data_IF_549532308338
#
_entry.id   IF_549532308338
#
_cell.length_a   1.000
_cell.length_b   1.000
_cell.length_c   1.000
_cell.angle_alpha   90.00
_cell.angle_beta   90.00
_cell.angle_gamma   90.00
#
_symmetry.space_group_name_H-M   'P 1'
#
loop_
_entity.id
_entity.type
_entity.pdbx_description
1 polymer ?
#
# COMPACT_ATOMS: atom_id res chain seq x y z
N UNK A 1 29.76 21.37 -39.72
CA UNK A 1 28.70 22.59 -40.67
C UNK A 1 28.09 21.57 -41.21
N UNK A 2 26.70 21.09 -41.24
CA UNK A 2 26.04 20.31 -41.79
C UNK A 2 24.98 20.89 -41.79
N UNK A 3 24.02 21.44 -42.32
CA UNK A 3 22.73 22.42 -42.94
C UNK A 3 22.00 21.68 -42.68
N UNK A 4 21.07 21.28 -41.47
CA UNK A 4 19.03 20.62 -41.41
C UNK A 4 18.90 21.72 -42.29
N UNK A 5 18.47 21.01 -43.61
CA UNK A 5 17.43 21.61 -44.61
C UNK A 5 16.15 20.84 -43.71
N UNK A 6 15.29 21.71 -43.79
CA UNK A 6 14.00 21.56 -43.80
C UNK A 6 13.26 20.74 -44.72
N UNK A 7 12.22 19.86 -44.30
CA UNK A 7 11.58 19.03 -44.95
C UNK A 7 10.88 19.55 -45.85
N UNK A 8 10.13 20.71 -45.66
CA UNK A 8 9.72 21.74 -46.90
C UNK A 8 10.62 22.58 -47.88
N UNK A 9 12.28 22.57 -47.12
CA UNK A 9 12.95 23.12 -48.14
C UNK A 9 13.38 21.70 -49.79
N UNK A 10 13.34 20.27 -49.23
CA UNK A 10 13.30 19.32 -49.80
C UNK A 10 12.29 18.94 -50.93
N UNK A 11 11.23 19.33 -50.58
CA UNK A 11 9.79 19.18 -50.89
C UNK A 11 10.17 20.30 -52.66
N UNK A 12 10.90 21.04 -52.55
CA UNK A 12 10.74 22.61 -53.46
C UNK A 12 11.79 22.37 -54.51
N UNK A 13 12.78 20.53 -54.16
CA UNK A 13 13.65 20.68 -55.48
C UNK A 13 12.92 19.54 -56.15
N UNK A 14 11.66 19.24 -56.13
CA UNK A 14 11.24 18.03 -57.04
C UNK A 14 11.40 17.05 -57.01
N UNK A 15 12.26 16.42 -55.80
CA UNK A 15 12.75 14.69 -55.32
C UNK A 15 11.63 14.56 -54.38
N UNK A 16 11.39 13.24 -54.15
CA UNK A 16 10.73 12.28 -53.50
C UNK A 16 11.58 12.19 -52.20
N UNK A 17 11.64 12.71 -51.07
CA UNK A 17 12.63 12.05 -50.26
C UNK A 17 11.94 11.21 -49.27
N UNK A 18 13.67 9.86 -49.61
CA UNK A 18 13.54 8.64 -49.40
C UNK A 18 13.05 8.28 -48.16
N UNK A 19 12.28 7.10 -47.91
CA UNK A 19 11.96 6.39 -46.57
C UNK A 19 12.47 6.73 -45.35
N UNK A 20 14.07 6.71 -45.87
CA UNK A 20 14.94 6.79 -44.72
C UNK A 20 15.43 8.27 -43.87
N UNK A 21 15.11 9.31 -45.27
CA UNK A 21 15.18 11.12 -44.74
C UNK A 21 13.87 11.09 -43.71
N UNK A 22 13.03 10.90 -44.51
CA UNK A 22 11.48 10.93 -43.78
C UNK A 22 11.65 10.47 -41.94
N UNK A 23 12.46 9.06 -41.83
CA UNK A 23 12.15 8.53 -40.58
C UNK A 23 13.78 9.13 -39.73
N UNK A 24 14.38 9.56 -40.59
CA UNK A 24 15.48 10.39 -39.64
C UNK A 24 15.03 12.04 -39.31
N UNK A 25 14.44 12.30 -40.05
CA UNK A 25 13.87 13.87 -39.52
C UNK A 25 12.49 13.60 -38.87
N UNK A 26 11.80 12.54 -38.63
CA UNK A 26 11.11 12.60 -37.36
C UNK A 26 11.68 12.15 -36.24
N UNK A 27 13.00 11.37 -36.44
CA UNK A 27 13.69 11.28 -34.75
C UNK A 27 14.42 12.29 -34.44
N UNK A 28 14.70 13.54 -35.23
CA UNK A 28 15.56 14.61 -35.17
C UNK A 28 14.30 15.32 -34.43
N UNK A 29 13.04 15.60 -34.98
CA UNK A 29 12.17 16.55 -34.18
C UNK A 29 11.72 15.93 -33.02
N UNK A 30 11.67 14.75 -32.64
CA UNK A 30 11.33 14.35 -31.30
C UNK A 30 12.56 14.81 -29.74
N UNK A 31 13.83 14.60 -30.79
CA UNK A 31 15.14 15.15 -29.86
C UNK A 31 15.10 16.29 -29.51
N UNK A 32 14.39 17.13 -30.27
CA UNK A 32 15.25 18.63 -30.25
C UNK A 32 13.64 19.42 -28.96
N UNK A 33 12.59 18.60 -28.68
CA UNK A 33 11.53 19.34 -27.59
C UNK A 33 11.84 19.46 -26.62
N UNK A 34 12.95 18.82 -26.05
CA UNK A 34 13.29 17.90 -24.24
C UNK A 34 13.97 18.61 -23.60
N UNK A 35 14.32 19.89 -24.07
CA UNK A 35 15.72 20.91 -23.66
C UNK A 35 14.62 21.78 -22.63
N UNK A 36 14.00 22.88 -23.79
CA UNK A 36 13.44 23.69 -23.15
C UNK A 36 12.38 23.74 -22.39
N UNK A 37 11.67 22.78 -22.21
CA UNK A 37 10.41 22.94 -21.27
C UNK A 37 10.81 22.36 -20.02
N UNK A 38 11.55 21.83 -19.61
CA UNK A 38 11.67 21.76 -18.18
C UNK A 38 11.76 22.65 -16.89
N UNK A 39 12.22 24.10 -17.44
CA UNK A 39 12.13 25.01 -16.69
C UNK A 39 10.57 25.67 -16.56
N UNK A 40 10.19 25.93 -17.77
CA UNK A 40 8.87 25.83 -17.66
C UNK A 40 7.06 25.12 -16.83
N UNK A 41 7.58 24.20 -17.34
CA UNK A 41 6.86 22.72 -16.02
C UNK A 41 7.43 22.78 -14.53
N UNK A 42 8.78 23.00 -14.52
CA UNK A 42 9.09 22.92 -13.05
C UNK A 42 8.58 24.41 -12.44
N UNK A 43 8.07 25.72 -13.31
CA UNK A 43 7.47 26.58 -12.38
C UNK A 43 6.37 26.71 -12.35
N UNK A 44 5.47 25.87 -13.06
CA UNK A 44 3.69 25.70 -13.11
C UNK A 44 3.36 24.71 -12.22
N UNK A 45 4.75 23.83 -11.47
CA UNK A 45 4.53 22.26 -10.74
C UNK A 45 4.96 23.28 -9.06
N UNK A 46 6.19 24.22 -9.00
CA UNK A 46 6.38 24.63 -8.00
C UNK A 46 5.26 24.81 -7.03
N UNK A 47 4.26 25.55 -7.42
CA UNK A 47 3.02 26.41 -6.30
C UNK A 47 2.79 24.43 -5.35
N UNK A 48 2.52 23.93 -6.57
CA UNK A 48 1.56 22.79 -5.82
C UNK A 48 2.72 22.16 -4.61
N UNK A 49 3.79 21.73 -5.43
CA UNK A 49 5.27 21.32 -4.66
C UNK A 49 5.25 21.81 -3.33
N UNK A 50 5.31 23.31 -3.35
CA UNK A 50 5.24 24.31 -1.82
C UNK A 50 4.54 23.84 -1.60
N UNK A 51 3.34 23.67 -1.63
CA UNK A 51 2.15 23.77 -1.06
C UNK A 51 2.02 21.80 -0.24
N UNK A 52 2.42 20.88 -1.32
CA UNK A 52 1.98 19.92 -0.82
C UNK A 52 3.60 19.67 0.64
N UNK A 53 4.59 20.51 0.52
CA UNK A 53 6.36 19.96 1.19
C UNK A 53 5.67 20.92 2.34
N UNK A 54 4.84 21.69 2.38
CA UNK A 54 4.16 22.51 3.60
C UNK A 54 3.37 22.19 4.21
N UNK A 55 1.86 21.16 3.60
CA UNK A 55 0.97 20.90 4.26
C UNK A 55 1.44 19.25 5.37
N UNK A 56 2.37 18.77 4.67
CA UNK A 56 2.92 17.35 4.90
C UNK A 56 4.25 17.44 5.82
N UNK A 57 5.19 18.36 5.00
CA UNK A 57 6.45 18.52 5.80
C UNK A 57 6.53 19.45 7.37
N UNK A 58 5.47 20.17 7.62
CA UNK A 58 4.84 21.35 8.77
C UNK A 58 4.64 20.43 9.69
N UNK A 59 3.61 19.05 9.70
CA UNK A 59 3.08 18.52 10.80
C UNK A 59 4.02 17.51 11.07
N UNK A 60 4.82 16.76 10.24
CA UNK A 60 5.94 15.81 10.40
C UNK A 60 7.28 16.59 11.29
N UNK A 61 7.45 18.26 10.91
CA UNK A 61 8.52 18.86 11.72
C UNK A 61 8.02 19.02 13.23
N UNK A 62 6.87 19.27 13.02
CA UNK A 62 5.99 19.51 14.41
C UNK A 62 6.32 17.90 15.12
N UNK A 63 5.79 17.04 15.09
CA UNK A 63 5.67 15.72 15.37
C UNK A 63 6.93 15.19 16.46
N UNK A 64 7.92 15.56 15.03
CA UNK A 64 9.83 15.38 15.25
C UNK A 64 10.13 16.23 16.13
N UNK A 65 10.19 17.69 16.37
CA UNK A 65 10.26 18.38 17.38
C UNK A 65 9.61 17.91 18.65
N UNK A 66 8.53 17.86 18.70
CA UNK A 66 7.97 17.02 20.07
C UNK A 66 8.42 15.76 20.84
N UNK A 67 8.73 15.00 19.97
CA UNK A 67 9.09 14.06 19.84
C UNK A 67 10.56 13.44 21.24
N UNK A 68 11.40 14.97 21.05
CA UNK A 68 12.45 15.17 21.77
C UNK A 68 11.88 16.21 23.05
N UNK A 69 10.81 17.04 23.22
CA UNK A 69 10.18 17.64 24.44
C UNK A 69 10.54 16.91 25.45
N UNK A 70 10.75 17.91 26.62
CA UNK A 70 10.81 17.17 28.18
C UNK A 70 9.32 16.31 28.27
N UNK A 71 9.72 15.73 29.20
CA UNK A 71 8.42 14.78 29.61
C UNK A 71 8.21 14.33 30.99
N UNK A 72 7.05 14.51 31.91
CA UNK A 72 7.01 14.72 32.77
C UNK A 72 6.36 13.26 33.28
N UNK A 73 6.23 12.79 32.65
CA UNK A 73 6.47 10.79 32.49
C UNK A 73 7.29 10.47 33.25
N UNK A 74 8.85 10.94 32.75
CA UNK A 74 9.67 10.70 32.88
C UNK A 74 10.45 11.21 33.86
N UNK A 75 10.16 12.40 33.49
CA UNK A 75 10.82 13.08 34.98
C UNK A 75 12.37 13.18 34.47
N UNK A 76 12.49 13.92 33.23
CA UNK A 76 13.12 14.63 31.98
C UNK A 76 12.66 15.64 31.72
N UNK A 77 13.40 17.04 32.06
CA UNK A 77 12.97 18.91 32.16
C UNK A 77 14.16 18.84 30.62
N UNK A 78 15.18 18.05 29.82
CA UNK A 78 15.60 18.77 29.42
C UNK A 78 15.13 17.64 27.92
N UNK A 79 15.16 18.37 26.56
CA UNK A 79 15.28 17.54 25.57
C UNK A 79 15.88 16.75 25.13
N UNK A 80 15.90 15.99 24.69
CA UNK A 80 16.30 14.32 24.32
C UNK A 80 15.96 13.45 24.02
N UNK A 81 16.75 12.14 23.52
CA UNK A 81 16.34 11.01 22.89
C UNK A 81 15.49 10.03 24.01
N UNK A 82 15.37 10.44 25.80
CA UNK A 82 14.79 10.08 26.39
C UNK A 82 12.97 9.39 26.19
N UNK A 83 12.85 9.79 25.70
CA UNK A 83 11.24 9.59 24.81
C UNK A 83 11.31 7.97 23.98
N UNK A 84 12.26 8.14 23.42
CA UNK A 84 12.59 6.83 22.32
C UNK A 84 13.12 5.52 23.25
N UNK A 85 14.46 5.98 24.21
CA UNK A 85 14.70 5.33 25.63
C UNK A 85 13.58 4.48 26.46
N UNK A 86 12.65 5.14 26.79
CA UNK A 86 11.84 5.13 27.62
C UNK A 86 10.55 3.48 26.95
N UNK A 87 10.15 3.83 25.42
CA UNK A 87 9.39 3.88 24.90
C UNK A 87 9.83 2.20 24.37
N UNK A 88 11.43 2.06 24.00
CA UNK A 88 12.59 0.56 23.83
C UNK A 88 12.43 0.01 25.33
N UNK A 89 13.09 0.85 26.22
CA UNK A 89 13.43 -0.31 27.37
C UNK A 89 12.32 -0.85 28.26
N UNK A 90 10.86 0.37 27.76
CA UNK A 90 9.93 -0.28 28.68
C UNK A 90 9.43 -1.78 27.63
N UNK A 91 9.40 -2.89 28.32
CA UNK A 91 9.19 -4.27 27.59
C UNK A 91 7.56 -4.29 27.60
N UNK A 92 6.41 -3.24 27.87
CA UNK A 92 5.25 -3.27 27.59
C UNK A 92 5.28 -3.04 25.49
N UNK A 93 5.76 -1.91 26.10
CA UNK A 93 5.60 -0.83 24.41
C UNK A 93 6.59 -1.70 23.65
N UNK A 94 7.88 -2.34 23.57
CA UNK A 94 8.47 -2.70 22.65
C UNK A 94 7.60 -4.40 22.46
N UNK A 95 6.51 -4.95 22.99
CA UNK A 95 5.63 -6.05 22.85
C UNK A 95 4.63 -5.13 22.14
N UNK A 96 4.47 -4.24 22.03
CA UNK A 96 3.22 -3.43 21.57
C UNK A 96 3.64 -3.43 19.76
N UNK A 97 5.13 -2.79 19.99
CA UNK A 97 5.78 -2.61 18.57
C UNK A 97 5.77 -3.59 17.79
N UNK A 98 6.32 -4.66 18.76
CA UNK A 98 6.57 -6.00 17.49
C UNK A 98 5.14 -6.72 17.55
N UNK A 99 4.13 -6.55 18.41
CA UNK A 99 2.99 -6.81 17.91
C UNK A 99 1.61 -6.36 16.48
N UNK A 100 2.40 -5.15 16.43
CA UNK A 100 2.10 -3.86 15.11
C UNK A 100 2.73 -4.24 14.12
N UNK A 101 3.80 -4.72 13.96
CA UNK A 101 4.56 -5.52 12.87
C UNK A 101 4.50 -6.49 12.72
N UNK A 102 4.01 -7.54 13.77
CA UNK A 102 3.52 -9.18 13.20
C UNK A 102 2.17 -8.75 12.95
N UNK A 103 1.14 -7.92 13.20
CA UNK A 103 -0.12 -8.03 13.03
C UNK A 103 -0.03 -6.88 10.93
N UNK A 104 1.00 -6.51 11.03
CA UNK A 104 0.42 -6.11 9.68
C UNK A 104 1.50 -6.73 8.72
N UNK A 105 1.89 -7.61 9.21
CA UNK A 105 2.48 -9.05 8.38
C UNK A 105 1.76 -9.74 8.27
N UNK A 106 0.79 -10.33 8.99
CA UNK A 106 0.24 -11.65 8.88
C UNK A 106 -1.16 -11.38 7.56
N UNK A 107 -1.23 -9.97 8.35
CA UNK A 107 -2.15 -9.65 7.39
C UNK A 107 -2.25 -9.58 5.64
N UNK A 108 -0.83 -8.71 5.52
CA UNK A 108 -0.02 -9.00 4.57
C UNK A 108 0.06 -10.22 3.67
N UNK A 109 0.15 -11.18 4.86
CA UNK A 109 0.71 -12.49 3.84
C UNK A 109 -0.98 -13.29 3.59
N UNK A 110 -1.62 -13.22 4.12
CA UNK A 110 -3.05 -13.65 4.20
C UNK A 110 -3.62 -12.55 3.17
N UNK A 111 -3.50 -11.42 3.29
CA UNK A 111 -4.65 -10.69 2.04
C UNK A 111 -3.53 -10.79 0.65
N UNK A 112 -2.07 -11.20 0.85
CA UNK A 112 -1.70 -11.11 -0.82
C UNK A 112 -2.22 -12.15 -1.32
N UNK A 113 -1.99 -13.31 -1.31
CA UNK A 113 -2.59 -14.81 -2.24
C UNK A 113 -4.03 -14.57 -2.59
N UNK A 114 -4.95 -14.56 -1.16
CA UNK A 114 -6.12 -14.00 -1.79
C UNK A 114 -6.73 -12.88 -2.65
N UNK A 115 -5.87 -11.96 -2.68
CA UNK A 115 -6.34 -10.34 -3.54
C UNK A 115 -5.50 -10.78 -5.07
N UNK A 116 -4.27 -12.02 -5.08
CA UNK A 116 -3.84 -12.20 -6.29
C UNK A 116 -4.84 -13.24 -7.27
N UNK A 117 -5.19 -14.52 -5.88
CA UNK A 117 -6.48 -15.33 -7.06
C UNK A 117 -7.56 -14.51 -7.30
N UNK A 118 -8.21 -13.84 -6.65
CA UNK A 118 -8.99 -12.59 -7.19
C UNK A 118 -8.74 -11.91 -8.21
N UNK A 119 -7.41 -11.31 -8.18
CA UNK A 119 -6.69 -10.62 -9.52
C UNK A 119 -7.02 -11.59 -10.46
N UNK A 120 -6.66 -12.81 -10.71
CA UNK A 120 -6.56 -13.65 -11.46
C UNK A 120 -7.69 -13.81 -12.19
N UNK A 121 -8.98 -14.09 -11.59
CA UNK A 121 -10.72 -14.41 -11.75
C UNK A 121 -10.84 -13.42 -12.25
N UNK A 122 -10.71 -11.92 -11.58
CA UNK A 122 -11.61 -10.66 -12.17
C UNK A 122 -11.98 -10.48 -13.74
N UNK A 123 -10.98 -10.66 -14.92
CA UNK A 123 -11.03 -10.79 -16.36
C UNK A 123 -11.90 -11.76 -17.05
N UNK A 124 -11.92 -12.42 -16.17
CA UNK A 124 -13.05 -14.39 -16.55
C UNK A 124 -14.26 -13.83 -16.34
N UNK A 125 -14.84 -12.69 -15.40
CA UNK A 125 -16.28 -12.07 -15.32
C UNK A 125 -16.58 -11.60 -16.40
N UNK A 126 -17.39 -12.04 -17.41
CA UNK A 126 -18.04 -11.01 -18.71
C UNK A 126 -19.46 -10.12 -17.59
N UNK A 127 -18.96 -9.17 -18.54
CA UNK A 127 -20.42 -8.22 -18.55
C UNK A 127 -20.89 -7.38 -17.59
N UNK A 128 -22.08 -7.56 -17.33
CA UNK A 128 -22.45 -6.92 -15.61
C UNK A 128 -22.16 -7.58 -14.28
N UNK A 129 -21.17 -8.80 -14.51
CA UNK A 129 -20.59 -9.10 -13.30
C UNK A 129 -19.42 -9.09 -12.96
N UNK A 130 -18.78 -8.57 -14.17
CA UNK A 130 -17.26 -8.09 -13.61
C UNK A 130 -17.49 -6.80 -13.23
N UNK A 131 -18.82 -5.32 -13.72
CA UNK A 131 -18.51 -4.20 -13.40
C UNK A 131 -19.02 -4.25 -12.03
N UNK A 132 -20.27 -5.68 -11.97
CA UNK A 132 -20.76 -5.58 -10.56
C UNK A 132 -19.25 -5.65 -8.80
N UNK A 133 -18.44 -6.78 -9.39
CA UNK A 133 -17.45 -7.21 -8.81
C UNK A 133 -16.65 -5.84 -8.68
N UNK A 134 -16.07 -5.11 -9.71
CA UNK A 134 -15.50 -4.20 -9.15
C UNK A 134 -16.32 -2.80 -8.48
N UNK A 135 -17.42 -2.43 -8.46
CA UNK A 135 -18.63 -2.00 -7.35
C UNK A 135 -18.13 -2.46 -5.96
N UNK A 136 -18.44 -3.98 -5.97
CA UNK A 136 -18.68 -4.63 -4.77
C UNK A 136 -17.16 -4.35 -4.35
N UNK A 137 -16.02 -4.29 -4.83
CA UNK A 137 -14.76 -3.90 -4.34
C UNK A 137 -14.24 -2.40 -4.21
N UNK A 138 -14.63 -1.72 -4.60
CA UNK A 138 -14.74 0.11 -4.71
C UNK A 138 -15.70 0.35 -3.40
N UNK A 139 -16.54 -0.61 -2.85
CA UNK A 139 -17.75 -0.20 -2.40
C UNK A 139 -17.00 -0.44 -0.61
N UNK A 140 -15.93 -0.65 -0.30
CA UNK A 140 -15.80 -0.64 0.94
C UNK A 140 -14.50 0.32 1.25
N UNK A 141 -13.97 0.97 -0.08
CA UNK A 141 -12.60 1.98 0.13
C UNK A 141 -13.41 3.14 0.14
N UNK A 142 -14.67 3.48 -0.51
CA UNK A 142 -15.40 4.44 -0.17
C UNK A 142 -16.05 5.15 1.27
N UNK A 143 -16.64 3.31 1.83
CA UNK A 143 -17.24 3.78 3.11
C UNK A 143 -16.38 3.67 4.12
N UNK A 144 -15.09 3.50 3.72
CA UNK A 144 -13.86 3.73 5.08
C UNK A 144 -14.12 2.50 5.37
N UNK A 145 -12.96 2.54 6.51
CA UNK A 145 -12.56 1.83 7.47
C UNK A 145 -13.94 1.35 8.63
N UNK A 146 -13.93 2.51 9.12
CA UNK A 146 -15.22 3.04 10.12
C UNK A 146 -16.71 1.93 10.04
N UNK A 147 -17.17 2.14 9.04
CA UNK A 147 -18.72 1.19 8.52
C UNK A 147 -18.16 -0.45 8.26
N UNK A 148 -16.88 -0.61 7.65
CA UNK A 148 -16.30 -1.89 7.24
C UNK A 148 -16.53 -2.55 8.76
N UNK A 149 -15.62 -1.51 10.03
CA UNK A 149 -15.61 -2.07 11.45
C UNK A 149 -16.83 -1.96 11.97
N UNK A 150 -17.61 -1.60 12.20
CA UNK A 150 -19.04 -1.79 12.90
C UNK A 150 -19.72 -2.97 12.25
N UNK A 151 -19.59 -3.35 11.18
CA UNK A 151 -20.26 -4.67 10.62
C UNK A 151 -19.39 -5.61 10.96
N UNK A 152 -18.04 -5.76 11.06
CA UNK A 152 -17.97 -6.62 12.25
C UNK A 152 -18.47 -6.93 13.60
N UNK A 153 -17.78 -5.77 13.75
CA UNK A 153 -18.66 -5.77 15.17
C UNK A 153 -20.01 -6.45 15.42
N UNK A 154 -21.05 -6.18 14.49
CA UNK A 154 -22.56 -6.64 14.20
C UNK A 154 -22.03 -7.99 14.16
N UNK A 155 -21.01 -9.21 13.40
CA UNK A 155 -21.05 -9.65 13.00
C UNK A 155 -20.65 -11.39 13.91
N UNK A 156 -19.59 -10.88 14.32
CA UNK A 156 -18.62 -11.48 15.01
C UNK A 156 -19.32 -11.66 16.43
N UNK A 157 -19.70 -10.88 17.17
CA UNK A 157 -20.62 -11.78 18.44
C UNK A 157 -21.14 -12.67 18.65
N UNK A 158 -20.57 -14.16 19.24
CA UNK A 158 -20.80 -15.43 19.76
C UNK A 158 -22.14 -15.93 19.53
N UNK A 159 -23.25 -14.81 19.72
CA UNK A 159 -24.38 -14.78 19.51
C UNK A 159 -25.48 -13.98 18.14
N UNK A 160 -24.14 -13.43 18.07
CA UNK A 160 -24.88 -12.95 16.53
C UNK A 160 -24.95 -13.37 15.14
N UNK A 161 -25.34 -12.59 14.24
CA UNK A 161 -25.91 -12.97 13.24
C UNK A 161 -24.93 -14.28 12.21
N UNK A 162 -23.94 -14.35 12.33
CA UNK A 162 -22.85 -15.20 11.78
C UNK A 162 -22.81 -16.44 12.20
N UNK A 163 -22.63 -16.40 14.33
CA UNK A 163 -22.88 -17.20 14.84
C UNK A 163 -23.81 -18.11 15.43
N UNK A 164 -24.97 -17.38 15.80
CA UNK A 164 -25.87 -17.13 16.75
C UNK A 164 -26.71 -18.69 16.24
N UNK A 165 -27.10 -18.83 14.64
CA UNK A 165 -27.81 -20.03 14.14
C UNK A 165 -27.24 -21.38 14.70
N UNK A 166 -25.73 -21.46 14.35
CA UNK A 166 -25.03 -22.67 14.98
C UNK A 166 -25.32 -22.88 16.49
N UNK A 167 -25.05 -21.75 17.23
CA UNK A 167 -24.93 -21.95 18.68
C UNK A 167 -26.47 -22.42 18.65
N UNK A 168 -27.58 -21.98 17.88
CA UNK A 168 -28.83 -21.89 18.47
C UNK A 168 -29.13 -23.66 18.26
N UNK A 169 -28.43 -24.15 17.33
CA UNK A 169 -28.72 -26.09 16.51
C UNK A 169 -27.86 -26.71 17.56
N UNK A 170 -27.03 -26.17 18.65
CA UNK A 170 -26.18 -27.08 19.52
C UNK A 170 -25.18 -27.06 19.20
N UNK A 171 -24.57 -27.15 17.71
CA UNK A 171 -23.70 -27.19 17.09
C UNK A 171 -21.88 -26.71 17.31
N UNK A 172 -22.19 -25.79 18.06
CA UNK A 172 -20.88 -24.63 18.73
C UNK A 172 -21.21 -24.21 19.74
N UNK A 173 -20.15 -24.16 20.58
CA UNK A 173 -20.18 -23.29 21.73
C UNK A 173 -19.94 -21.80 21.53
N UNK A 174 -20.71 -20.60 21.72
CA UNK A 174 -20.79 -19.03 21.62
C UNK A 174 -19.16 -18.97 22.02
N UNK A 175 -18.51 -18.17 20.50
CA UNK A 175 -17.11 -18.28 19.97
C UNK A 175 -17.45 -16.77 20.83
N UNK A 176 -15.66 -16.38 21.77
CA UNK A 176 -15.04 -15.15 22.18
C UNK A 176 -13.93 -14.90 20.80
N UNK A 177 -14.45 -13.83 19.88
CA UNK A 177 -13.29 -13.60 18.78
C UNK A 177 -13.53 -12.13 18.92
N UNK A 178 -14.50 -11.62 19.41
CA UNK A 178 -14.25 -9.97 19.64
C UNK A 178 -13.24 -10.02 20.68
N UNK A 179 -12.17 -8.67 21.02
CA UNK A 179 -11.30 -8.68 21.83
C UNK A 179 -10.05 -9.41 21.72
N UNK A 180 -10.06 -10.26 20.56
CA UNK A 180 -8.72 -11.09 20.25
C UNK A 180 -8.17 -10.47 18.67
N UNK A 181 -6.77 -10.77 18.85
CA UNK A 181 -5.93 -10.98 17.48
C UNK A 181 -6.80 -11.00 16.22
N UNK A 182 -7.36 -12.78 16.18
CA UNK A 182 -8.25 -13.34 14.82
C UNK A 182 -9.36 -12.06 14.55
N UNK A 183 -10.39 -11.32 15.37
CA UNK A 183 -10.75 -10.22 14.96
C UNK A 183 -10.24 -9.25 14.31
N UNK A 184 -9.22 -8.73 14.87
CA UNK A 184 -8.35 -7.67 14.00
C UNK A 184 -8.09 -8.27 12.71
N UNK A 185 -7.47 -9.18 12.80
CA UNK A 185 -6.81 -9.70 11.76
C UNK A 185 -8.14 -9.89 10.40
N UNK A 186 -9.01 -10.55 10.70
CA UNK A 186 -10.36 -10.73 9.78
C UNK A 186 -10.08 -9.38 8.82
N UNK A 187 -10.91 -7.95 9.75
CA UNK A 187 -11.22 -7.42 9.55
C UNK A 187 -10.33 -6.48 8.99
N UNK A 188 -8.62 -6.47 9.14
CA UNK A 188 -7.78 -6.05 8.04
C UNK A 188 -7.58 -6.40 6.98
N UNK A 189 -7.79 -7.95 7.00
CA UNK A 189 -7.46 -8.94 5.73
C UNK A 189 -8.83 -8.00 4.45
N UNK A 190 -10.11 -8.20 4.99
CA UNK A 190 -11.20 -7.68 4.48
C UNK A 190 -11.08 -6.16 3.95
N UNK A 191 -10.22 -5.66 4.94
CA UNK A 191 -10.44 -4.22 4.05
C UNK A 191 -9.38 -3.65 3.64
N UNK A 192 -8.08 -4.60 3.43
CA UNK A 192 -7.03 -4.13 2.53
C UNK A 192 -7.29 -5.20 1.30
N UNK A 193 -8.49 -6.20 0.96
CA UNK A 193 -8.21 -7.02 0.23
C UNK A 193 -8.80 -6.37 -1.13
N UNK A 194 -9.73 -5.16 -1.40
CA UNK A 194 -9.79 -4.34 -2.51
C UNK A 194 -8.33 -3.45 -2.99
N UNK A 195 -7.55 -3.37 -2.03
CA UNK A 195 -6.30 -2.67 -2.38
C UNK A 195 -5.28 -3.49 -3.03
N UNK A 196 -5.45 -4.82 -2.57
CA UNK A 196 -4.57 -6.16 -3.34
C UNK A 196 -5.56 -6.20 -4.62
N UNK A 197 -6.42 -6.59 -4.35
CA UNK A 197 -7.27 -6.98 -5.99
C UNK A 197 -6.67 -6.10 -7.00
N UNK A 198 -7.11 -4.88 -6.50
CA UNK A 198 -7.50 -3.51 -7.49
C UNK A 198 -5.25 -3.40 -8.27
N UNK A 199 -4.39 -3.61 -7.25
CA UNK A 199 -3.32 -3.03 -7.55
C UNK A 199 -2.80 -4.54 -8.58
N UNK A 200 -2.89 -5.89 -8.08
CA UNK A 200 -2.60 -6.35 -8.71
C UNK A 200 -3.15 -6.92 -10.15
N UNK A 201 -4.61 -6.60 -10.11
CA UNK A 201 -5.30 -6.44 -11.45
C UNK A 201 -4.64 -5.70 -12.83
N UNK A 202 -4.60 -4.23 -11.93
CA UNK A 202 -3.82 -3.47 -13.12
C UNK A 202 -2.46 -4.32 -13.33
N UNK A 203 -1.53 -4.47 -13.00
CA UNK A 203 -0.09 -5.05 -13.20
C UNK A 203 -0.42 -5.98 -14.18
N UNK A 204 -1.25 -7.39 -13.90
CA UNK A 204 -1.49 -8.31 -14.23
C UNK A 204 -2.39 -8.22 -15.65
N UNK A 205 -2.99 -6.90 -15.73
CA UNK A 205 -3.79 -6.47 -17.42
C UNK A 205 -2.55 -6.08 -18.16
N UNK A 206 -1.97 -5.37 -17.77
CA UNK A 206 -0.57 -4.89 -18.18
C UNK A 206 0.08 -6.15 -19.26
N UNK A 207 0.21 -7.11 -19.14
CA UNK A 207 1.09 -8.10 -19.04
C UNK A 207 0.56 -8.47 -20.78
N UNK A 208 1.53 -8.21 -21.76
CA UNK A 208 1.13 -8.33 -23.31
C UNK A 208 0.26 -9.96 -23.69
N UNK A 209 -0.79 -10.30 -24.05
CA UNK A 209 -1.15 -11.03 -24.92
C UNK A 209 -0.57 -12.17 -24.97
N UNK A 210 0.55 -11.52 -26.28
CA UNK A 210 1.31 -12.67 -27.04
C UNK A 210 2.29 -13.05 -26.26
N UNK A 211 2.43 -13.07 -25.23
CA UNK A 211 3.23 -13.58 -24.40
C UNK A 211 2.49 -15.06 -23.79
N UNK A 212 1.14 -14.83 -23.62
CA UNK A 212 0.32 -16.52 -23.43
C UNK A 212 -0.16 -16.82 -24.37
N UNK A 213 -0.40 -16.16 -25.71
CA UNK A 213 -0.57 -16.95 -26.89
C UNK A 213 0.83 -17.44 -27.44
N UNK A 214 2.07 -17.04 -27.22
CA UNK A 214 3.52 -17.89 -27.32
C UNK A 214 3.53 -18.94 -26.76
N UNK A 215 3.41 -18.93 -25.19
CA UNK A 215 3.44 -19.92 -24.16
C UNK A 215 2.34 -20.98 -24.44
N UNK A 216 1.44 -21.03 -25.02
CA UNK A 216 0.33 -21.34 -25.88
C UNK A 216 0.66 -22.29 -26.69
N UNK A 217 1.22 -21.84 -27.94
CA UNK A 217 1.94 -22.22 -29.17
C UNK A 217 3.20 -23.42 -28.83
N UNK A 218 3.85 -22.84 -27.40
CA UNK A 218 4.61 -24.25 -27.20
C UNK A 218 4.20 -25.38 -26.10
N UNK A 219 2.65 -25.51 -25.87
CA UNK A 219 2.15 -26.20 -25.71
C UNK A 219 2.37 -26.53 -23.47
N UNK A 220 2.34 -25.27 -23.45
CA UNK A 220 2.39 -24.69 -22.36
C UNK A 220 1.17 -25.13 -21.63
N UNK A 221 0.79 -25.22 -20.58
CA UNK A 221 -0.34 -25.52 -19.60
C UNK A 221 -0.61 -24.28 -18.34
N UNK A 222 -1.86 -23.94 -18.46
CA UNK A 222 -2.66 -23.22 -17.38
C UNK A 222 -1.68 -22.77 -15.87
N UNK A 223 -0.76 -23.96 -15.91
CA UNK A 223 0.13 -24.03 -14.10
C UNK A 223 1.28 -23.45 -14.85
N UNK A 224 1.93 -24.16 -16.01
CA UNK A 224 3.00 -23.76 -16.32
C UNK A 224 3.62 -22.13 -17.07
N UNK A 225 2.27 -21.53 -17.73
CA UNK A 225 2.03 -20.26 -18.28
C UNK A 225 1.94 -19.17 -16.89
N UNK A 226 1.18 -19.83 -16.12
CA UNK A 226 1.11 -18.74 -14.83
C UNK A 226 2.66 -18.90 -14.02
N UNK A 227 3.18 -19.85 -13.79
CA UNK A 227 4.97 -20.14 -13.25
C UNK A 227 5.66 -19.28 -14.00
N UNK A 228 5.67 -19.68 -15.05
CA UNK A 228 6.89 -18.62 -16.43
C UNK A 228 6.52 -17.93 -17.02
N UNK A 229 5.31 -16.91 -16.83
CA UNK A 229 4.60 -16.12 -17.55
C UNK A 229 4.36 -15.10 -16.49
N UNK A 230 2.57 -15.53 -15.83
CA UNK A 230 2.26 -14.35 -15.40
C UNK A 230 2.86 -14.31 -13.81
N UNK A 231 3.73 -14.81 -13.09
CA UNK A 231 4.16 -14.98 -11.92
C UNK A 231 5.67 -13.98 -11.93
N UNK A 232 6.23 -14.55 -12.81
CA UNK A 232 7.40 -13.66 -13.13
C UNK A 232 7.43 -12.25 -13.33
N UNK A 233 6.32 -11.84 -14.44
CA UNK A 233 5.87 -10.36 -14.94
C UNK A 233 5.25 -9.47 -14.30
N UNK A 234 4.43 -10.56 -12.92
CA UNK A 234 3.88 -9.44 -11.91
C UNK A 234 4.65 -9.43 -10.68
N UNK A 235 5.86 -9.47 -10.80
CA UNK A 235 6.48 -9.84 -9.62
C UNK A 235 6.84 -8.34 -8.82
N UNK A 236 7.10 -7.47 -9.73
CA UNK A 236 7.32 -5.59 -9.95
C UNK A 236 5.75 -5.12 -8.53
N UNK A 237 4.28 -5.91 -9.14
CA UNK A 237 3.23 -5.65 -8.71
C UNK A 237 3.05 -6.07 -7.65
N UNK A 238 3.55 -7.35 -7.07
CA UNK A 238 3.31 -8.11 -5.72
C UNK A 238 4.14 -7.25 -4.70
N UNK A 239 4.92 -6.83 -5.38
CA UNK A 239 6.26 -6.20 -4.10
C UNK A 239 5.32 -4.91 -3.96
N UNK A 240 5.00 -3.95 -4.54
CA UNK A 240 4.31 -2.49 -4.58
C UNK A 240 3.63 -2.97 -3.83
N UNK A 241 1.98 -4.28 -4.01
CA UNK A 241 0.81 -4.86 -3.18
C UNK A 241 1.47 -5.06 -1.79
N UNK A 242 2.48 -5.83 -1.62
CA UNK A 242 2.90 -5.93 -0.32
C UNK A 242 3.16 -4.30 0.53
N UNK A 243 4.26 -3.42 -0.08
CA UNK A 243 4.34 -2.36 0.33
C UNK A 243 2.82 -1.79 0.84
N UNK A 244 2.16 -1.50 0.05
CA UNK A 244 0.49 -0.73 0.33
C UNK A 244 0.08 -1.87 1.29
N UNK A 245 -0.16 -3.02 1.24
CA UNK A 245 -0.89 -3.54 2.33
C UNK A 245 -0.04 -3.68 3.61
N UNK A 246 1.22 -3.76 4.10
CA UNK A 246 1.96 -3.59 4.79
C UNK A 246 1.95 -2.12 5.66
N UNK A 247 2.23 -1.04 4.94
CA UNK A 247 1.53 0.09 5.43
C UNK A 247 0.50 0.35 5.52
N UNK A 248 -0.83 -0.05 4.96
CA UNK A 248 -1.69 0.31 5.38
C UNK A 248 -2.20 -0.56 6.87
N UNK A 249 -1.68 -1.93 6.69
CA UNK A 249 -2.10 -2.60 8.01
C UNK A 249 -1.17 -1.98 9.15
N UNK A 250 0.15 -1.74 9.05
CA UNK A 250 0.85 -0.77 10.53
C UNK A 250 0.37 0.06 10.72
N UNK A 251 -0.38 0.72 9.82
CA UNK A 251 -0.76 2.18 10.05
C UNK A 251 -2.48 2.14 10.34
N UNK A 252 -2.83 0.77 10.98
CA UNK A 252 -4.51 0.67 11.08
C UNK A 252 -4.76 1.11 12.52
N UNK A 253 -5.24 1.92 13.12
CA UNK A 253 -5.95 2.56 14.34
C UNK A 253 -7.44 1.62 14.58
N UNK A 254 -8.18 1.99 13.93
CA UNK A 254 -9.66 1.67 13.92
C UNK A 254 -9.97 0.02 14.14
N UNK A 255 -9.53 -1.07 13.60
CA UNK A 255 -9.46 -2.13 13.57
C UNK A 255 -9.00 -2.75 15.04
N UNK A 256 -7.73 -2.39 15.39
CA UNK A 256 -6.76 -3.46 16.91
C UNK A 256 -8.06 -2.26 18.35
N UNK A 257 -8.45 -0.95 17.67
CA UNK A 257 -9.53 0.15 18.88
C UNK A 257 -10.37 -0.72 19.24
N UNK A 258 -11.35 -1.19 18.20
CA UNK A 258 -12.71 -1.43 18.14
C UNK A 258 -13.28 -3.08 18.28
N UNK A 259 -12.10 -3.81 17.91
CA UNK A 259 -12.22 -5.01 17.65
C UNK A 259 -11.05 -6.34 17.99
N UNK A 260 -9.88 -5.20 18.65
CA UNK A 260 -8.59 -5.81 19.56
C UNK A 260 -8.84 -6.09 21.25
N UNK A 261 -9.72 -5.41 21.61
CA UNK A 261 -9.49 -5.49 22.92
C UNK A 261 -8.58 -4.73 23.75
N UNK A 262 -8.09 -4.75 25.12
CA UNK A 262 -7.39 -4.01 26.25
C UNK A 262 -5.72 -4.81 25.71
N UNK A 263 -5.79 -6.11 25.62
CA UNK A 263 -4.76 -7.15 25.62
C UNK A 263 -4.10 -6.94 23.62
N UNK A 264 -4.49 -6.83 22.83
CA UNK A 264 -4.66 -6.43 21.62
C UNK A 264 -4.31 -5.07 21.11
N UNK A 265 -3.50 -4.21 21.77
CA UNK A 265 -2.80 -3.10 21.58
C UNK A 265 -2.07 -2.80 20.66
N UNK A 266 -2.17 -1.74 19.35
CA UNK A 266 -0.78 -1.45 18.56
C UNK A 266 -0.38 -0.60 18.69
N UNK A 267 0.74 -0.06 18.31
CA UNK A 267 1.26 1.59 18.51
C UNK A 267 0.67 2.36 18.04
N UNK A 268 -0.41 2.30 16.76
CA UNK A 268 -1.45 3.36 16.59
C UNK A 268 -2.07 3.46 17.35
N UNK A 269 -2.82 2.90 18.27
CA UNK A 269 -3.54 3.11 19.39
C UNK A 269 -3.05 3.32 20.80
N UNK A 270 -1.87 3.75 20.80
CA UNK A 270 -0.92 3.76 22.12
C UNK A 270 -0.70 5.21 21.77
N UNK A 271 -0.35 5.70 20.38
CA UNK A 271 -0.02 7.09 20.44
C UNK A 271 -1.56 7.67 20.55
N UNK A 272 -2.87 7.17 19.90
CA UNK A 272 -4.29 7.77 20.05
C UNK A 272 -4.33 7.99 21.58
N UNK A 273 -4.20 7.03 22.47
CA UNK A 273 -3.85 7.42 23.58
C UNK A 273 -3.02 7.91 24.69
N UNK A 274 -1.84 8.31 24.31
CA UNK A 274 -1.23 9.13 24.34
C UNK A 274 -1.57 10.88 24.60
N UNK A 275 -2.33 11.00 23.22
CA UNK A 275 -2.81 12.34 23.21
C UNK A 275 -4.43 12.54 23.74
N UNK A 276 -5.15 11.76 23.27
CA UNK A 276 -6.32 11.92 23.93
C UNK A 276 -6.69 11.54 25.58
N UNK A 277 -5.94 10.22 25.87
CA UNK A 277 -6.06 9.86 27.07
C UNK A 277 -4.91 10.90 28.56
N UNK A 278 -3.78 10.83 28.05
CA UNK A 278 -2.93 11.39 28.80
C UNK A 278 -1.89 12.55 28.54
N UNK A 279 -2.33 13.38 27.58
CA UNK A 279 -2.74 14.56 26.94
C UNK A 279 -0.53 14.82 26.81
N UNK A 280 0.21 13.62 26.62
CA UNK A 280 1.65 13.31 26.36
C UNK A 280 2.14 13.14 24.75
N UNK A 281 2.22 14.50 24.74
CA UNK A 281 2.66 15.05 23.15
C UNK A 281 3.78 14.41 22.70
N UNK A 282 4.76 14.84 23.51
CA UNK A 282 6.06 14.22 23.50
C UNK A 282 6.05 12.60 23.43
N UNK A 283 5.35 11.75 24.18
CA UNK A 283 5.37 10.29 23.87
C UNK A 283 4.98 9.57 22.80
N UNK A 284 3.86 10.75 22.33
CA UNK A 284 2.85 9.97 21.21
C UNK A 284 3.91 10.68 19.72
N UNK A 285 4.75 11.99 20.06
CA UNK A 285 5.13 12.22 18.88
C UNK A 285 6.48 11.32 18.82
N UNK A 286 7.09 10.32 19.86
CA UNK A 286 8.00 9.57 20.01
C UNK A 286 7.63 8.31 19.54
N UNK A 287 6.56 7.57 19.58
CA UNK A 287 5.50 6.42 19.31
C UNK A 287 5.51 6.57 17.62
N UNK A 288 5.14 7.81 17.31
CA UNK A 288 4.74 7.86 15.96
C UNK A 288 6.21 7.97 15.24
N UNK A 289 6.78 8.70 15.76
CA UNK A 289 8.03 8.47 15.05
C UNK A 289 8.91 7.41 14.39
N UNK A 290 9.05 6.55 15.76
CA UNK A 290 9.56 5.43 15.88
C UNK A 290 8.10 4.21 14.69
N UNK A 291 7.52 4.25 15.03
CA UNK A 291 6.35 3.84 14.13
C UNK A 291 7.35 3.60 12.24
N UNK A 292 6.94 5.48 12.21
CA UNK A 292 7.69 5.53 10.73
C UNK A 292 8.76 4.87 10.28
N UNK A 293 9.86 5.13 11.55
CA UNK A 293 11.17 4.45 11.38
C UNK A 293 11.03 3.33 10.98
N UNK A 294 10.59 2.62 11.81
CA UNK A 294 10.30 0.94 11.05
C UNK A 294 9.46 0.50 10.15
N UNK A 295 8.44 0.66 9.58
CA UNK A 295 7.70 1.35 8.80
C UNK A 295 8.77 1.22 7.44
N UNK A 296 9.78 2.48 7.70
CA UNK A 296 10.61 2.83 6.25
C UNK A 296 11.68 1.29 6.12
N UNK A 297 12.43 1.03 7.26
CA UNK A 297 12.78 0.26 7.23
C UNK A 297 12.54 -1.63 6.84
N UNK A 298 11.17 -1.58 7.03
CA UNK A 298 10.69 -2.86 6.87
C UNK A 298 10.69 -2.69 4.90
N UNK A 299 9.90 -1.29 4.75
CA UNK A 299 9.82 -1.84 3.50
C UNK A 299 10.91 -1.02 2.47
N UNK A 300 12.14 -0.73 3.01
CA UNK A 300 13.85 -0.83 2.48
C UNK A 300 14.16 -2.14 2.26
N UNK A 301 14.31 -3.30 3.57
CA UNK A 301 14.53 -4.29 3.36
C UNK A 301 13.07 -5.16 2.38
N UNK A 302 12.23 -4.88 2.37
CA UNK A 302 11.03 -5.89 1.31
C UNK A 302 11.58 -5.28 0.15
N UNK A 303 11.96 -4.25 -0.33
CA UNK A 303 12.80 -3.88 -1.73
C UNK A 303 14.25 -4.04 -2.00
N UNK A 304 14.78 -4.24 -0.93
CA UNK A 304 16.02 -4.81 -1.46
C UNK A 304 15.80 -6.68 -1.57
N UNK A 305 15.58 -6.97 -0.27
CA UNK A 305 14.67 -8.67 -1.04
C UNK A 305 14.17 -8.80 -2.01
N UNK A 306 13.21 -8.33 -2.77
CA UNK A 306 13.04 -8.44 -4.36
C UNK A 306 13.76 -7.99 -4.85
N UNK A 307 14.72 -7.22 -5.05
CA UNK A 307 15.61 -6.86 -5.86
C UNK A 307 16.68 -8.01 -6.01
N UNK A 308 16.78 -8.49 -5.93
CA UNK A 308 17.57 -10.08 -6.34
C UNK A 308 16.51 -10.68 -6.78
N UNK A 309 15.46 -10.95 -7.10
CA UNK A 309 14.54 -11.82 -7.80
C UNK A 309 14.24 -10.94 -9.12
N UNK A 310 14.65 -9.61 -9.32
CA UNK A 310 13.90 -8.62 -10.31
C UNK A 310 15.52 -8.57 -11.37
N UNK A 311 16.59 -8.88 -10.77
CA UNK A 311 17.65 -8.25 -11.91
C UNK A 311 17.34 -9.65 -12.85
N UNK A 312 17.38 -9.38 -13.91
CA UNK A 312 17.61 -10.52 -15.37
C UNK A 312 18.86 -10.97 -15.21
#
# INVERSE_FOLDING_TARGET
MADTLNVDEIALLGRTPSAAAVVLARRGFWHKRRIGTFRGSALLLAPSLILLLLCLGTPLIVVLVSSFEPNVLIQREAPGFYNYEYLIAQRYYAAVLVRTIRLALLATVVTLPLGYAAALLLPRLAGRFHNLAIMGLTFPILAGPLVVILGWMALLPGRGPLFGPLVNLGLISPPRIIGTETAVLISLVHFLLPFAILTLYTTIEQIPRDLYEAAASLGAGRLSTFRDVTLPLSLPGVVSTCIILFSLGASSYISPHYLGGASELTLTTLIAQFILATYNSPLAGAAAMLLLMVMLLAIAGLILAFRSFVRP
#
